data_IF_970499939458
#
_entry.id   IF_970499939458
#
_cell.length_a   1.000
_cell.length_b   1.000
_cell.length_c   1.000
_cell.angle_alpha   90.00
_cell.angle_beta   90.00
_cell.angle_gamma   90.00
#
_symmetry.space_group_name_H-M   'P 1'
#
loop_
_entity.id
_entity.type
_entity.pdbx_description
1 polymer ?
#
# COMPACT_ATOMS: atom_id res chain seq x y z
N UNK A 1 -19.11 -3.79 -26.86
CA UNK A 1 -17.99 -2.50 -26.96
C UNK A 1 -18.52 -0.86 -26.07
N UNK A 2 -17.41 -0.90 -25.21
CA UNK A 2 -17.84 0.44 -24.27
C UNK A 2 -17.65 1.53 -25.05
N UNK A 3 -17.94 2.82 -24.16
CA UNK A 3 -17.43 3.84 -24.39
C UNK A 3 -16.30 4.38 -23.58
N UNK A 4 -16.05 3.48 -22.68
CA UNK A 4 -14.92 4.02 -21.76
C UNK A 4 -14.57 2.37 -20.62
N UNK A 5 -13.89 2.49 -21.06
CA UNK A 5 -13.11 1.10 -20.33
C UNK A 5 -11.73 2.16 -19.38
N UNK A 6 -11.52 1.43 -18.11
CA UNK A 6 -10.94 1.86 -16.86
C UNK A 6 -10.09 1.05 -16.24
N UNK A 7 -9.17 1.30 -16.49
CA UNK A 7 -7.64 -0.01 -15.60
C UNK A 7 -7.54 0.42 -14.41
N UNK A 8 -8.38 -0.29 -13.14
CA UNK A 8 -8.16 0.03 -11.97
C UNK A 8 -8.96 0.13 -11.03
N UNK A 9 -9.56 0.17 -10.17
CA UNK A 9 -10.84 0.33 -9.10
C UNK A 9 -9.99 1.11 -7.69
N UNK A 10 -9.04 1.76 -7.96
CA UNK A 10 -8.73 2.99 -6.55
C UNK A 10 -9.75 4.21 -6.59
N UNK A 11 -9.05 5.12 -5.72
CA UNK A 11 -10.28 6.46 -5.98
C UNK A 11 -10.20 7.04 -7.11
N UNK A 12 -8.83 6.98 -8.65
CA UNK A 12 -9.34 7.48 -9.36
C UNK A 12 -10.10 7.13 -10.41
N UNK A 13 -10.15 5.98 -10.67
CA UNK A 13 -10.89 4.77 -11.27
C UNK A 13 -12.38 4.98 -11.35
N UNK A 14 -12.62 4.60 -10.33
CA UNK A 14 -14.33 4.74 -9.01
C UNK A 14 -14.22 6.06 -9.33
N UNK A 15 -13.63 7.52 -9.28
CA UNK A 15 -13.97 8.72 -9.42
C UNK A 15 -14.22 8.72 -10.95
N UNK A 16 -13.53 8.25 -11.71
CA UNK A 16 -13.61 8.49 -13.15
C UNK A 16 -14.94 7.46 -13.59
N UNK A 17 -15.21 6.64 -13.24
CA UNK A 17 -16.53 5.57 -13.84
C UNK A 17 -17.66 5.96 -13.10
N UNK A 18 -17.94 6.85 -11.64
CA UNK A 18 -19.28 7.01 -11.58
C UNK A 18 -19.28 8.20 -12.37
N UNK A 19 -18.50 9.36 -12.61
CA UNK A 19 -18.74 10.44 -13.40
C UNK A 19 -18.46 10.17 -15.09
N UNK A 20 -18.12 9.04 -15.25
CA UNK A 20 -18.46 8.45 -16.75
C UNK A 20 -19.87 7.63 -17.08
N UNK A 21 -20.09 7.28 -16.11
CA UNK A 21 -22.01 6.79 -15.61
C UNK A 21 -22.84 8.09 -15.62
N UNK A 22 -22.40 9.24 -14.86
CA UNK A 22 -23.46 9.80 -14.76
C UNK A 22 -23.97 10.79 -16.41
N UNK A 23 -22.44 10.63 -16.85
CA UNK A 23 -22.70 11.44 -18.60
C UNK A 23 -23.31 10.09 -19.51
N UNK A 24 -24.06 9.49 -18.73
CA UNK A 24 -24.70 8.46 -19.58
C UNK A 24 -23.51 7.73 -20.34
N UNK A 25 -22.50 7.08 -19.93
CA UNK A 25 -21.72 6.41 -21.09
C UNK A 25 -21.70 4.78 -20.46
N UNK A 26 -21.55 4.28 -21.14
CA UNK A 26 -20.79 2.92 -21.00
C UNK A 26 -19.58 2.43 -20.47
N UNK A 27 -19.52 2.63 -19.14
CA UNK A 27 -18.46 2.33 -17.97
C UNK A 27 -18.18 1.06 -18.09
N UNK A 28 -17.12 0.38 -18.13
CA UNK A 28 -16.44 -0.88 -17.93
C UNK A 28 -15.35 -0.13 -17.10
N UNK A 29 -15.07 -1.65 -15.52
CA UNK A 29 -13.74 -1.08 -14.76
C UNK A 29 -13.17 -2.27 -14.91
N UNK A 30 -12.45 -2.34 -14.78
CA UNK A 30 -11.21 -3.48 -14.87
C UNK A 30 -10.40 -3.70 -13.55
N UNK A 31 -10.32 -4.65 -12.95
CA UNK A 31 -9.45 -4.55 -11.05
C UNK A 31 -9.05 -6.06 -11.03
N UNK A 32 -7.53 -5.53 -11.10
CA UNK A 32 -7.00 -7.22 -10.49
C UNK A 32 -7.29 -7.87 -9.21
N UNK A 33 -7.53 -7.13 -8.04
CA UNK A 33 -7.74 -7.41 -7.17
C UNK A 33 -8.85 -7.24 -5.96
N UNK A 34 -8.96 -5.97 -5.73
CA UNK A 34 -10.23 -5.78 -4.73
C UNK A 34 -10.54 -3.93 -5.26
N UNK A 35 -11.17 -3.33 -5.21
CA UNK A 35 -11.76 -1.72 -4.91
C UNK A 35 -11.22 -1.98 -3.80
N UNK A 36 -10.53 -0.11 -4.03
CA UNK A 36 -9.61 0.68 -3.38
C UNK A 36 -8.41 0.50 -3.81
N UNK A 37 -7.37 0.32 -4.02
CA UNK A 37 -5.94 0.06 -4.56
C UNK A 37 -5.57 0.04 -3.17
N UNK A 38 -4.31 0.98 -2.97
CA UNK A 38 -3.70 0.47 -2.03
C UNK A 38 -4.25 1.36 -0.85
N UNK A 39 -4.65 2.47 -1.36
CA UNK A 39 -5.69 3.46 0.14
C UNK A 39 -6.47 2.52 0.94
N UNK A 40 -7.08 1.70 0.08
CA UNK A 40 -8.24 0.08 0.63
C UNK A 40 -7.14 -0.81 2.19
N UNK A 41 -6.12 -0.75 1.82
CA UNK A 41 -4.67 -1.05 2.86
C UNK A 41 -4.01 -0.25 3.83
N UNK A 42 -4.63 0.66 3.91
CA UNK A 42 -3.91 1.98 4.83
C UNK A 42 -4.28 1.33 6.49
N UNK A 43 -3.91 1.93 7.50
CA UNK A 43 -5.12 1.58 8.50
C UNK A 43 -5.49 2.65 8.71
N UNK A 44 -5.27 3.82 8.52
CA UNK A 44 -6.08 5.07 8.63
C UNK A 44 -6.30 5.80 7.38
N UNK A 45 -7.55 6.36 6.82
CA UNK A 45 -7.31 7.14 5.66
C UNK A 45 -7.32 9.05 6.44
N UNK A 46 -6.22 9.41 6.23
CA UNK A 46 -6.37 10.67 6.19
C UNK A 46 -5.77 11.69 5.29
N UNK A 47 -6.27 13.13 5.50
CA UNK A 47 -5.81 13.82 4.64
C UNK A 47 -6.49 13.85 3.10
N UNK A 48 -7.75 13.12 2.64
CA UNK A 48 -8.64 12.92 1.79
C UNK A 48 -9.70 13.57 1.54
N UNK A 49 -9.96 14.61 0.44
CA UNK A 49 -11.21 15.31 0.17
C UNK A 49 -12.56 14.46 0.65
N UNK A 50 -13.36 15.00 1.21
CA UNK A 50 -14.49 14.40 2.26
C UNK A 50 -14.50 13.36 3.55
N UNK A 51 -13.02 13.26 3.37
CA UNK A 51 -13.16 12.55 4.87
C UNK A 51 -13.29 13.29 6.30
N UNK A 52 -14.40 13.60 6.62
CA UNK A 52 -14.79 14.42 7.89
C UNK A 52 -14.05 13.73 9.21
N UNK A 53 -13.99 12.41 9.42
CA UNK A 53 -13.27 11.63 10.44
C UNK A 53 -12.46 10.65 10.31
N UNK A 54 -11.56 10.46 10.86
CA UNK A 54 -10.89 9.41 10.48
C UNK A 54 -11.30 7.70 10.70
N UNK A 55 -10.74 7.46 9.23
CA UNK A 55 -11.93 5.75 9.10
C UNK A 55 -10.48 5.00 8.47
N UNK A 56 -10.97 3.82 8.25
CA UNK A 56 -10.03 2.71 7.75
C UNK A 56 -10.32 3.35 6.41
N UNK A 57 -9.00 2.41 5.80
CA UNK A 57 -8.54 2.15 4.18
C UNK A 57 -9.56 1.05 4.08
N UNK A 58 -10.05 0.38 4.88
CA UNK A 58 -10.99 -1.06 4.25
C UNK A 58 -12.83 -0.50 4.54
N UNK A 59 -12.57 -0.07 4.94
CA UNK A 59 -14.06 0.98 5.26
C UNK A 59 -14.23 1.92 4.44
N UNK A 60 -12.88 2.85 3.98
CA UNK A 60 -13.42 3.89 2.92
C UNK A 60 -13.42 2.77 1.49
N UNK A 61 -12.74 2.11 1.26
CA UNK A 61 -12.82 1.42 -0.08
C UNK A 61 -14.24 0.56 -0.19
N UNK A 62 -14.84 0.11 0.65
CA UNK A 62 -16.17 -0.39 1.16
C UNK A 62 -17.15 0.69 0.20
N UNK A 63 -16.78 1.83 0.89
CA UNK A 63 -17.69 3.19 0.44
C UNK A 63 -17.83 3.36 -0.80
N UNK A 64 -16.53 3.50 -1.83
CA UNK A 64 -16.33 3.64 -3.21
C UNK A 64 -16.64 3.22 -3.61
N UNK A 65 -16.96 1.14 -3.10
CA UNK A 65 -17.63 0.57 -3.97
C UNK A 65 -18.69 0.42 -4.10
N UNK A 66 -19.30 0.72 -3.09
CA UNK A 66 -21.12 0.83 -2.27
C UNK A 66 -21.25 1.96 -3.68
N UNK A 67 -20.92 2.87 -3.44
CA UNK A 67 -21.02 4.58 -4.53
C UNK A 67 -21.19 3.93 -6.08
N UNK A 68 -19.70 3.66 -6.59
CA UNK A 68 -19.76 2.96 -7.95
C UNK A 68 -21.16 1.86 -8.31
N UNK A 69 -21.25 1.44 -7.34
CA UNK A 69 -22.20 -0.38 -7.54
C UNK A 69 -23.76 0.60 -7.57
N UNK A 70 -23.81 1.74 -6.88
CA UNK A 70 -25.06 2.45 -7.12
C UNK A 70 -25.49 3.22 -7.82
N UNK A 71 -24.17 3.58 -8.50
CA UNK A 71 -24.01 4.49 -9.66
C UNK A 71 -24.10 3.61 -11.44
N UNK A 72 -24.93 2.31 -11.02
CA UNK A 72 -24.55 1.40 -12.08
C UNK A 72 -23.05 0.95 -12.62
N UNK A 73 -22.21 1.31 -12.33
CA UNK A 73 -20.88 0.89 -12.71
C UNK A 73 -20.58 -0.50 -12.39
N UNK A 74 -20.39 -1.01 -13.80
CA UNK A 74 -19.90 -2.34 -13.87
C UNK A 74 -18.77 -2.45 -13.83
N UNK A 75 -18.29 -3.46 -12.58
CA UNK A 75 -16.55 -3.88 -12.27
C UNK A 75 -16.31 -5.35 -12.24
N UNK A 76 -15.32 -5.74 -13.48
CA UNK A 76 -15.28 -7.05 -13.42
C UNK A 76 -13.33 -7.50 -12.93
N UNK A 77 -13.40 -8.10 -11.87
CA UNK A 77 -12.40 -8.48 -11.17
C UNK A 77 -11.46 -9.42 -12.31
N UNK A 78 -10.46 -9.12 -13.01
CA UNK A 78 -9.49 -9.50 -14.07
C UNK A 78 -8.70 -8.68 -13.98
N UNK A 79 -6.96 -9.41 -14.10
CA UNK A 79 -5.86 -8.54 -14.63
C UNK A 79 -6.05 -8.45 -16.39
N UNK A 80 -5.59 -7.05 -16.29
CA UNK A 80 -5.03 -6.94 -17.57
C UNK A 80 -3.63 -7.41 -18.19
N UNK A 81 -3.46 -8.01 -18.58
CA UNK A 81 -2.33 -8.42 -19.28
C UNK A 81 -1.99 -7.72 -20.96
N UNK A 82 -2.39 -7.39 -21.39
CA UNK A 82 -2.20 -6.64 -22.99
C UNK A 82 -3.36 -5.31 -23.12
N UNK A 83 -2.21 -4.31 -23.46
CA UNK A 83 -3.39 -2.91 -23.99
C UNK A 83 -2.91 -2.92 -25.53
N UNK A 84 -4.18 -2.58 -26.55
CA UNK A 84 -3.97 -1.67 -27.88
C UNK A 84 -4.43 -0.27 -27.99
N UNK A 85 -3.59 0.38 -27.61
CA UNK A 85 -3.94 1.51 -27.53
C UNK A 85 -4.16 2.80 -29.06
N UNK A 86 -3.79 1.91 -30.28
CA UNK A 86 -3.47 2.96 -31.73
C UNK A 86 -4.81 2.83 -31.88
N UNK A 87 -5.28 3.60 -32.92
CA UNK A 87 -6.71 3.78 -33.69
C UNK A 87 -7.86 4.16 -32.84
N UNK A 88 -8.89 4.40 -33.45
CA UNK A 88 -10.14 4.86 -32.78
C UNK A 88 -10.87 3.81 -31.99
N UNK A 89 -10.74 2.86 -32.19
CA UNK A 89 -10.89 1.36 -31.16
C UNK A 89 -9.67 1.34 -30.10
N UNK A 90 -9.87 1.22 -28.83
CA UNK A 90 -9.18 0.41 -27.68
C UNK A 90 -9.47 -0.76 -27.63
N UNK A 91 -8.63 -1.76 -27.51
CA UNK A 91 -8.53 -3.24 -27.18
C UNK A 91 -7.68 -3.16 -25.69
N UNK A 92 -8.67 -4.51 -25.07
CA UNK A 92 -7.74 -4.60 -23.71
C UNK A 92 -8.08 -5.98 -23.38
N UNK A 93 -6.67 -6.54 -23.42
CA UNK A 93 -7.06 -8.17 -23.16
C UNK A 93 -6.91 -8.41 -21.41
N UNK A 94 -7.52 -9.11 -20.91
CA UNK A 94 -7.37 -9.69 -19.87
C UNK A 94 -7.27 -11.44 -19.46
N UNK A 95 -6.59 -11.70 -18.90
CA UNK A 95 -6.86 -12.83 -18.12
C UNK A 95 -8.04 -13.92 -18.69
N UNK A 96 -8.80 -13.41 -18.81
CA UNK A 96 -10.34 -14.20 -19.29
C UNK A 96 -10.49 -14.08 -20.64
N UNK A 97 -11.04 -12.96 -21.04
CA UNK A 97 -11.92 -11.91 -21.85
C UNK A 97 -11.27 -10.92 -22.88
N UNK A 98 -11.48 -10.57 -24.14
CA UNK A 98 -11.21 -9.11 -24.67
C UNK A 98 -12.11 -8.13 -24.92
N UNK A 99 -11.87 -7.01 -24.49
CA UNK A 99 -12.99 -5.92 -24.59
C UNK A 99 -12.35 -4.60 -25.35
N UNK A 100 -13.28 -4.35 -26.32
CA UNK A 100 -13.03 -2.77 -27.32
C UNK A 100 -13.98 -1.80 -26.24
N UNK A 101 -12.91 -0.63 -26.46
CA UNK A 101 -13.72 0.73 -26.49
C UNK A 101 -13.19 1.83 -27.33
N UNK A 102 -14.09 2.70 -27.12
CA UNK A 102 -14.22 4.40 -27.80
C UNK A 102 -12.08 4.57 -26.80
N UNK A 103 -12.42 4.86 -25.40
CA UNK A 103 -11.80 5.40 -24.52
C UNK A 103 -11.31 4.66 -23.46
N UNK A 104 -9.75 4.78 -23.29
CA UNK A 104 -9.48 4.18 -22.15
C UNK A 104 -8.87 4.83 -21.04
N UNK A 105 -9.12 4.62 -19.40
CA UNK A 105 -8.18 5.31 -18.61
C UNK A 105 -7.47 4.19 -17.64
N UNK A 106 -5.97 4.99 -18.01
CA UNK A 106 -4.93 3.99 -17.42
C UNK A 106 -5.01 4.37 -15.79
N UNK A 107 -6.03 3.91 -14.75
CA UNK A 107 -6.13 4.48 -13.27
C UNK A 107 -5.35 3.21 -12.16
N UNK A 108 -4.15 2.66 -13.10
CA UNK A 108 -3.93 1.25 -12.20
C UNK A 108 -2.82 1.55 -10.83
N UNK A 109 -2.99 2.86 -10.56
CA UNK A 109 -2.00 3.50 -9.77
C UNK A 109 -0.74 2.62 -9.55
N UNK A 110 -0.30 2.56 -8.10
CA UNK A 110 1.32 1.22 -7.94
C UNK A 110 1.25 0.68 -6.77
N UNK A 111 2.46 -0.24 -6.60
CA UNK A 111 2.64 -1.39 -6.23
C UNK A 111 3.43 -0.96 -4.95
N UNK A 112 3.55 -1.58 -4.01
CA UNK A 112 4.46 -1.39 -2.65
C UNK A 112 5.98 -1.78 -3.86
N UNK A 113 7.14 -1.75 -3.41
CA UNK A 113 8.43 -1.68 -3.84
C UNK A 113 8.96 -2.76 -3.09
N UNK A 114 9.75 -3.81 -3.18
CA UNK A 114 10.28 -4.70 -2.40
C UNK A 114 11.64 -4.13 -2.04
N UNK A 115 12.37 -4.30 -0.95
CA UNK A 115 13.70 -3.91 -0.81
C UNK A 115 14.82 -3.90 -1.94
N UNK A 116 15.00 -5.38 -2.45
CA UNK A 116 15.71 -6.40 -3.59
C UNK A 116 17.25 -6.56 -2.55
N UNK A 117 16.56 -6.93 -1.28
CA UNK A 117 17.81 -7.47 -0.68
C UNK A 117 17.34 -9.09 -0.35
N UNK A 118 18.64 -10.11 0.34
CA UNK A 118 18.67 -10.90 0.55
C UNK A 118 17.89 -11.60 2.02
N UNK A 119 16.90 -12.45 1.38
CA UNK A 119 16.00 -13.12 2.52
C UNK A 119 14.45 -11.91 2.55
N UNK A 120 14.44 -10.84 1.78
CA UNK A 120 13.42 -10.60 2.09
C UNK A 120 11.71 -10.90 1.44
N UNK A 121 11.89 -12.39 1.02
CA UNK A 121 10.68 -12.94 0.67
C UNK A 121 10.50 -13.84 2.24
N UNK A 122 11.18 -14.16 3.04
CA UNK A 122 11.31 -15.25 4.33
C UNK A 122 10.12 -14.45 5.14
N UNK A 123 9.55 -15.78 5.57
CA UNK A 123 8.51 -15.17 6.58
C UNK A 123 8.75 -14.48 7.75
N UNK A 124 7.74 -13.57 7.99
CA UNK A 124 8.10 -12.02 8.51
C UNK A 124 8.60 -11.00 8.54
N UNK A 125 8.56 -10.69 6.75
CA UNK A 125 8.55 -9.42 6.40
C UNK A 125 7.25 -9.65 5.58
N UNK A 126 6.77 -8.62 5.62
CA UNK A 126 5.03 -7.95 5.19
C UNK A 126 5.00 -6.62 4.47
N UNK A 127 4.17 -6.33 3.59
CA UNK A 127 3.83 -5.06 3.14
C UNK A 127 2.34 -4.12 3.77
N UNK A 128 1.66 -5.08 4.47
CA UNK A 128 0.47 -4.62 5.37
C UNK A 128 0.24 -4.99 6.69
N UNK A 129 0.61 -3.50 7.37
CA UNK A 129 0.25 -3.30 8.90
C UNK A 129 -0.86 -3.88 9.70
N UNK A 130 -2.65 -2.87 8.57
CA UNK A 130 -3.56 -3.76 9.07
C UNK A 130 -4.07 -4.96 9.25
N UNK A 131 -3.68 -5.36 8.30
CA UNK A 131 -3.72 -7.56 8.05
C UNK A 131 -2.80 -8.03 8.77
N UNK A 132 -1.70 -7.79 9.05
CA UNK A 132 -0.58 -8.37 9.92
C UNK A 132 0.06 -8.24 11.14
N UNK A 133 -0.51 -6.87 11.52
CA UNK A 133 0.19 -6.12 12.76
C UNK A 133 -0.18 -7.47 13.64
N UNK A 134 -1.91 -7.49 14.06
CA UNK A 134 -1.88 -8.39 15.24
C UNK A 134 -1.35 -9.38 15.33
N UNK A 135 -0.02 -10.50 14.07
CA UNK A 135 0.32 -11.21 14.72
C UNK A 135 2.10 -11.10 15.05
N UNK A 136 2.01 -9.94 15.67
CA UNK A 136 3.23 -9.18 16.42
C UNK A 136 3.19 -8.66 18.01
N UNK A 137 1.37 -9.11 18.29
CA UNK A 137 1.54 -8.04 19.75
C UNK A 137 2.33 -8.55 20.37
N UNK A 138 2.65 -7.67 21.25
CA UNK A 138 3.71 -7.63 22.30
C UNK A 138 5.39 -7.96 22.07
N UNK A 139 5.16 -7.92 20.52
CA UNK A 139 7.24 -8.57 19.75
C UNK A 139 7.66 -6.94 19.24
N UNK A 140 8.36 -6.98 18.73
CA UNK A 140 9.10 -6.15 18.14
C UNK A 140 9.28 -5.88 16.68
N UNK A 141 8.40 -4.95 16.46
CA UNK A 141 8.18 -4.32 14.80
C UNK A 141 9.59 -3.44 14.31
N UNK A 142 9.73 -3.87 13.07
CA UNK A 142 10.55 -2.62 12.17
C UNK A 142 9.53 -2.15 11.22
N UNK A 143 10.02 -0.87 11.14
CA UNK A 143 8.97 -0.26 9.92
C UNK A 143 10.12 0.33 8.74
N UNK A 144 10.15 -0.14 7.62
CA UNK A 144 11.23 0.04 6.99
C UNK A 144 10.54 1.78 5.84
N UNK A 145 11.07 2.77 6.06
CA UNK A 145 10.47 3.82 5.27
C UNK A 145 10.46 4.63 6.43
N UNK A 146 10.58 5.96 5.96
CA UNK A 146 10.76 7.41 6.54
C UNK A 146 9.44 8.44 6.38
N UNK A 147 9.11 8.00 5.45
CA UNK A 147 7.43 8.91 4.86
C UNK A 147 6.16 8.70 5.33
N UNK A 148 5.28 9.69 4.93
CA UNK A 148 3.84 9.68 5.70
C UNK A 148 3.26 8.02 5.58
N UNK A 149 3.47 7.00 4.73
CA UNK A 149 2.93 5.82 5.05
C UNK A 149 3.67 5.06 5.72
N UNK A 150 4.85 5.17 5.92
CA UNK A 150 5.66 4.32 7.18
C UNK A 150 4.85 5.06 8.34
N UNK A 151 5.33 6.10 8.86
CA UNK A 151 5.60 6.56 10.14
C UNK A 151 3.69 6.52 10.28
N UNK A 152 3.01 6.88 9.71
CA UNK A 152 1.69 6.54 10.02
C UNK A 152 1.40 4.63 10.36
N UNK A 153 1.71 4.14 9.42
CA UNK A 153 1.20 2.60 9.74
C UNK A 153 2.59 1.93 11.45
N UNK A 154 3.79 3.10 11.37
CA UNK A 154 4.21 2.44 12.84
C UNK A 154 3.84 3.16 13.94
N UNK A 155 2.99 4.11 13.76
CA UNK A 155 2.13 4.71 14.47
C UNK A 155 1.37 3.91 15.43
N UNK A 156 -0.12 3.30 14.31
CA UNK A 156 -0.72 2.04 14.03
C UNK A 156 0.28 1.02 15.02
N UNK A 157 0.84 0.29 14.17
CA UNK A 157 1.81 -1.08 15.07
C UNK A 157 2.07 -0.72 16.24
N UNK A 158 2.48 0.81 16.86
CA UNK A 158 2.77 0.85 17.82
C UNK A 158 1.53 0.86 19.21
N UNK A 159 0.24 0.77 18.99
CA UNK A 159 -0.71 0.26 19.83
C UNK A 159 -1.18 -1.41 20.17
N UNK A 160 0.02 -2.16 19.07
CA UNK A 160 -0.28 -3.60 18.89
C UNK A 160 1.06 -4.30 19.52
N UNK A 161 2.42 -3.77 19.28
CA UNK A 161 3.28 -4.15 19.31
C UNK A 161 3.97 -3.93 20.64
N UNK A 162 5.19 -4.36 21.26
CA UNK A 162 5.72 -4.23 22.42
C UNK A 162 6.49 -3.14 21.85
N UNK A 163 7.37 -3.01 20.71
CA UNK A 163 8.05 -2.16 20.41
C UNK A 163 8.61 -1.94 19.07
N UNK A 164 8.23 -0.66 18.19
CA UNK A 164 8.42 -0.64 16.91
C UNK A 164 9.90 0.54 16.78
N UNK A 165 10.12 -0.38 15.66
CA UNK A 165 11.34 0.49 15.24
C UNK A 165 11.45 1.15 13.57
N UNK A 166 11.13 2.45 13.44
CA UNK A 166 11.44 2.78 12.46
C UNK A 166 12.30 3.06 11.25
N UNK A 167 12.95 2.40 10.66
CA UNK A 167 14.51 2.58 10.42
C UNK A 167 14.22 3.91 8.71
N UNK A 168 14.87 4.33 8.64
CA UNK A 168 15.02 5.64 7.86
C UNK A 168 16.07 5.75 7.31
N UNK A 169 16.36 6.16 5.94
CA UNK A 169 18.31 6.35 5.19
C UNK A 169 17.90 7.81 5.32
N UNK A 170 17.58 8.57 5.37
CA UNK A 170 17.64 9.53 5.40
C UNK A 170 17.69 10.57 7.10
N UNK A 171 18.26 11.66 6.99
CA UNK A 171 18.65 12.65 8.07
C UNK A 171 17.51 12.79 9.19
N UNK A 172 16.40 13.04 8.73
CA UNK A 172 15.23 12.81 9.29
C UNK A 172 14.34 12.26 8.76
N UNK A 173 13.31 12.12 9.35
CA UNK A 173 11.71 11.47 8.98
C UNK A 173 10.93 12.56 7.88
N UNK A 174 10.72 12.04 6.23
CA UNK A 174 10.23 12.35 5.35
C UNK A 174 8.50 12.63 5.57
N UNK A 175 7.97 12.40 6.89
CA UNK A 175 6.24 12.81 6.69
C UNK A 175 6.30 13.99 7.14
N UNK A 176 4.88 14.17 7.02
CA UNK A 176 4.17 15.86 7.93
C UNK A 176 4.26 15.71 9.18
N UNK A 177 4.41 16.98 9.74
CA UNK A 177 5.23 17.24 11.08
C UNK A 177 4.20 16.69 12.19
N UNK A 178 2.49 16.66 11.97
CA UNK A 178 2.13 15.67 12.89
C UNK A 178 2.57 14.72 12.96
N UNK A 179 2.77 13.68 12.25
CA UNK A 179 3.39 12.26 12.33
C UNK A 179 4.47 12.10 12.65
N UNK A 180 5.50 13.53 12.78
CA UNK A 180 6.84 13.35 13.14
C UNK A 180 6.47 13.70 15.23
N UNK A 181 5.55 14.79 15.28
CA UNK A 181 5.17 15.03 16.60
C UNK A 181 4.60 14.00 17.05
N UNK A 182 3.59 13.13 16.86
CA UNK A 182 3.00 11.78 17.76
C UNK A 182 3.84 10.44 17.43
N UNK A 183 5.18 10.32 16.88
CA UNK A 183 6.12 9.69 17.05
C UNK A 183 7.35 9.61 18.18
N UNK A 184 7.52 11.01 17.97
CA UNK A 184 8.44 11.44 19.09
C UNK A 184 7.74 11.54 20.50
N UNK A 185 6.55 11.62 20.87
CA UNK A 185 5.90 11.68 22.42
C UNK A 185 5.21 9.74 22.35
N UNK A 186 5.59 8.97 21.59
CA UNK A 186 5.54 6.99 21.64
C UNK A 186 6.45 6.51 21.87
N UNK A 187 6.37 5.95 23.74
CA UNK A 187 7.16 5.62 24.20
C UNK A 187 7.78 4.20 23.67
N UNK A 188 6.83 3.61 23.20
CA UNK A 188 7.70 2.32 22.23
C UNK A 188 8.29 2.46 21.18
N UNK A 189 8.08 3.75 20.28
CA UNK A 189 8.46 3.95 19.16
C UNK A 189 10.31 4.69 19.30
N UNK A 190 10.96 4.03 18.38
CA UNK A 190 12.23 4.24 18.55
C UNK A 190 12.51 4.26 16.73
N UNK A 191 13.23 5.45 16.42
CA UNK A 191 13.64 6.30 15.09
C UNK A 191 14.88 5.69 14.99
N UNK A 192 16.02 4.97 13.97
CA UNK A 192 16.91 4.26 13.32
C UNK A 192 16.87 6.00 11.99
N UNK A 193 18.07 6.56 12.12
CA UNK A 193 18.03 7.74 11.09
C UNK A 193 19.07 6.97 10.21
N UNK A 194 19.50 7.71 9.06
CA UNK A 194 20.67 7.04 8.66
C UNK A 194 21.17 5.27 8.35
N UNK A 195 19.77 4.59 8.32
CA UNK A 195 19.94 3.07 8.30
C UNK A 195 18.89 2.56 7.29
N UNK A 196 19.71 1.69 7.04
CA UNK A 196 19.55 0.70 5.69
C UNK A 196 18.61 -0.77 6.53
N UNK A 197 18.43 -1.74 6.33
CA UNK A 197 18.21 -3.16 6.33
C UNK A 197 18.89 -3.82 5.08
N UNK A 198 19.51 -4.51 5.23
CA UNK A 198 20.53 -4.66 4.26
C UNK A 198 20.25 -6.62 3.72
N UNK A 199 19.89 -6.72 4.75
CA UNK A 199 19.86 -8.57 4.58
C UNK A 199 18.77 -8.92 6.00
N UNK A 200 17.91 -9.98 5.56
CA UNK A 200 17.19 -10.86 6.09
C UNK A 200 18.02 -12.34 6.54
N UNK A 201 17.52 -12.94 7.55
CA UNK A 201 18.76 -14.44 7.77
C UNK A 201 17.86 -15.57 8.40
N UNK A 202 17.45 -16.61 7.77
CA UNK A 202 16.88 -17.73 7.96
C UNK A 202 16.63 -18.44 7.45
N UNK A 203 16.05 -19.53 7.91
CA UNK A 203 15.90 -20.93 7.02
C UNK A 203 14.25 -20.74 6.24
N UNK A 204 13.13 -20.57 7.19
CA UNK A 204 11.77 -20.72 6.46
C UNK A 204 11.38 -19.58 7.30
N UNK A 205 11.94 -18.82 7.80
CA UNK A 205 11.23 -17.69 9.12
C UNK A 205 12.33 -16.44 8.85
N UNK A 206 12.42 -15.20 8.88
CA UNK A 206 13.13 -14.38 9.85
C UNK A 206 13.64 -14.93 11.00
N UNK A 207 15.30 -14.80 11.24
CA UNK A 207 15.44 -15.19 12.30
C UNK A 207 16.85 -13.79 12.75
N UNK A 208 17.29 -13.37 12.05
CA UNK A 208 18.69 -12.21 12.36
C UNK A 208 18.02 -10.77 11.19
N UNK A 209 18.42 -9.92 11.23
CA UNK A 209 18.10 -8.62 10.85
C UNK A 209 19.53 -8.07 10.36
N UNK A 210 20.47 -7.85 9.18
CA UNK A 210 21.39 -7.02 9.01
C UNK A 210 20.76 -5.61 8.81
N UNK A 211 21.35 -4.71 9.48
CA UNK A 211 20.95 -3.03 9.29
C UNK A 211 22.95 -2.39 9.20
N UNK A 212 22.43 -1.76 7.86
CA UNK A 212 23.80 -0.76 7.86
C UNK A 212 23.46 0.60 8.20
N UNK A 213 24.25 1.08 8.83
CA UNK A 213 24.37 2.54 8.79
C UNK A 213 25.10 3.29 7.89
N UNK A 214 24.34 4.13 6.95
CA UNK A 214 24.74 4.78 5.99
C UNK A 214 25.76 6.05 6.22
N UNK A 215 25.90 6.47 7.27
CA UNK A 215 27.16 7.47 7.03
C UNK A 215 28.52 6.41 7.55
N UNK A 216 28.63 5.51 8.13
CA UNK A 216 29.60 5.25 8.74
C UNK A 216 30.44 3.71 8.06
N UNK A 217 28.84 3.25 7.05
CA UNK A 217 29.08 1.97 6.72
C UNK A 217 28.93 0.94 7.63
N UNK A 218 28.86 0.93 8.82
CA UNK A 218 29.19 -0.03 9.99
C UNK A 218 27.98 -1.00 9.94
N UNK A 219 27.86 -2.16 10.05
CA UNK A 219 27.09 -3.07 10.11
C UNK A 219 26.72 -3.79 11.35
N UNK A 220 25.24 -3.94 11.37
CA UNK A 220 24.69 -4.64 13.11
C UNK A 220 23.48 -5.40 12.71
N UNK A 221 24.38 -6.83 13.22
CA UNK A 221 23.07 -7.75 13.38
C UNK A 221 22.53 -7.83 14.20
N UNK A 222 21.15 -7.99 14.53
CA UNK A 222 20.43 -8.13 15.62
C UNK A 222 19.40 -9.71 14.93
N UNK A 223 19.63 -10.03 16.57
CA UNK A 223 18.80 -11.52 16.39
C UNK A 223 17.27 -11.43 16.97
N UNK A 224 16.79 -11.73 15.95
CA UNK A 224 14.92 -11.33 16.87
C UNK A 224 14.44 -12.55 15.80
N UNK A 225 13.87 -13.71 15.83
CA UNK A 225 13.35 -14.38 15.33
C UNK A 225 11.97 -14.77 15.48
N UNK A 226 11.14 -13.53 16.30
CA UNK A 226 9.75 -13.46 17.07
C UNK A 226 9.52 -11.53 16.13
N UNK A 227 10.42 -11.61 15.45
CA UNK A 227 9.94 -9.77 15.36
C UNK A 227 9.12 -9.56 13.73
N UNK A 228 8.51 -8.45 13.10
CA UNK A 228 8.21 -8.20 12.36
C UNK A 228 8.52 -7.37 11.18
N UNK A 229 8.69 -7.59 10.16
CA UNK A 229 9.37 -6.47 9.15
C UNK A 229 8.26 -5.90 8.53
N UNK A 230 7.82 -4.57 8.58
CA UNK A 230 6.85 -4.17 7.37
C UNK A 230 7.70 -2.60 6.75
N UNK A 231 7.39 -2.92 5.17
CA UNK A 231 7.98 -2.24 4.04
C UNK A 231 6.95 -1.51 3.39
N UNK A 232 7.05 0.06 3.25
CA UNK A 232 6.45 1.21 3.04
C UNK A 232 7.38 1.68 1.75
#
# INVERSE_FOLDING_TARGET
>A
MYDMIIIGAGPAGISASIYGKSRGKNVLVLEKKEVGGLIGTVSTVTHYTAIMKEESGSTFAKRMKEQALSAGVEIRYENVTETRLTGKIKKVVTNKESYESKTLILANGGSGRMLGIPGESLKGVRLNAPKDGSNYRGKNVYVIGGADGAVKEALYLADIAGKVTIVCVEDELACIQEFKDKAAVHDNIKIMLHSSLTAVYGDKALEELEFTDNKTGKKQIIKDAECGIFVY
#
